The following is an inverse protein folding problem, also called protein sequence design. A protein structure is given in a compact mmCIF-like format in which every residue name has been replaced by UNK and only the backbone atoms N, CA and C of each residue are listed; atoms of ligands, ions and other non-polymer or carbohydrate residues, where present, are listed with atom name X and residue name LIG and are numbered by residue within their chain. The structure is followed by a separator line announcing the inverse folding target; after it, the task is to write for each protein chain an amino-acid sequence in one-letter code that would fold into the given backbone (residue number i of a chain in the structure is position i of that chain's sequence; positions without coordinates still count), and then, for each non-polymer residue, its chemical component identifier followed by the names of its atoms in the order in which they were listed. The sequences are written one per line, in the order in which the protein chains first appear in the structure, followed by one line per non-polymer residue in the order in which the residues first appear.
data_IF_957750133858
#
_entry.id   IF_957750133858
#
_cell.length_a   1.000
_cell.length_b   1.000
_cell.length_c   1.000
_cell.angle_alpha   90.00
_cell.angle_beta   90.00
_cell.angle_gamma   90.00
#
_symmetry.space_group_name_H-M   'P 1'
#
loop_
_entity.id
_entity.type
_entity.pdbx_description
1 polymer ?
#
# COMPACT_ATOMS: atom_id res chain seq x y z
N UNK A 1 -5.41 -9.30 -1.96
CA UNK A 1 -5.36 -10.13 -1.22
C UNK A 1 -4.58 -10.19 -0.28
N UNK A 2 -3.29 -9.81 0.02
CA UNK A 2 -2.45 -10.00 0.98
C UNK A 2 -2.78 -9.19 1.99
N UNK A 3 -3.57 -7.41 1.09
CA UNK A 3 -3.99 -6.82 2.63
C UNK A 3 -5.33 -7.16 3.22
N UNK A 4 -6.23 -7.23 2.40
CA UNK A 4 -6.93 -7.50 3.29
C UNK A 4 -6.96 -9.47 3.85
N UNK A 5 -6.49 -9.56 3.82
CA UNK A 5 -5.74 -10.79 4.46
C UNK A 5 -5.06 -10.67 5.61
N UNK A 6 -4.13 -9.61 6.09
CA UNK A 6 -4.09 -9.15 6.93
C UNK A 6 -4.70 -7.87 8.15
N UNK A 7 -5.70 -7.37 6.94
CA UNK A 7 -6.77 -6.64 7.87
C UNK A 7 -7.61 -7.59 8.33
N UNK A 8 -8.07 -8.66 8.05
CA UNK A 8 -8.83 -9.79 8.93
C UNK A 8 -8.38 -10.40 9.64
N UNK A 9 -6.54 -10.41 9.55
CA UNK A 9 -5.82 -10.92 11.09
C UNK A 9 -5.76 -10.12 12.01
N UNK A 10 -5.99 -8.64 11.88
CA UNK A 10 -5.97 -7.82 12.82
C UNK A 10 -7.31 -7.76 13.34
N UNK A 11 -8.40 -7.79 12.74
CA UNK A 11 -9.72 -8.08 13.44
C UNK A 11 -10.02 -9.08 14.12
N UNK A 12 -9.35 -9.90 13.62
CA UNK A 12 -9.67 -11.78 14.56
C UNK A 12 -8.81 -11.38 15.49
N UNK A 13 -7.72 -10.75 15.82
CA UNK A 13 -6.67 -10.34 17.35
C UNK A 13 -7.50 -9.50 18.06
N UNK A 14 -8.08 -8.33 17.39
CA UNK A 14 -8.90 -7.27 18.42
C UNK A 14 -9.82 -8.04 19.09
N UNK A 15 -10.47 -8.78 18.56
CA UNK A 15 -12.19 -9.59 18.94
C UNK A 15 -10.99 -10.49 20.03
N UNK A 16 -10.20 -11.54 19.37
CA UNK A 16 -9.35 -12.16 20.90
C UNK A 16 -9.07 -11.44 21.90
N UNK A 17 -8.75 -10.58 21.44
CA UNK A 17 -8.19 -9.52 22.47
C UNK A 17 -8.89 -9.05 23.52
N UNK A 18 -10.32 -8.35 23.16
CA UNK A 18 -11.86 -8.07 23.73
C UNK A 18 -12.09 -9.06 24.82
N UNK A 19 -12.12 -10.54 24.35
CA UNK A 19 -12.99 -11.45 24.56
C UNK A 19 -12.21 -12.21 25.85
N UNK A 20 -10.74 -11.31 25.84
CA UNK A 20 -9.17 -12.43 26.87
C UNK A 20 -8.92 -13.38 26.30
N UNK A 21 -8.95 -14.31 25.73
CA UNK A 21 -8.51 -15.39 24.99
C UNK A 21 -7.57 -15.32 23.86
N UNK A 22 -6.89 -13.66 23.73
CA UNK A 22 -5.78 -13.27 23.29
C UNK A 22 -4.83 -12.29 24.01
N UNK A 23 -3.73 -12.08 23.27
CA UNK A 23 -2.67 -11.01 24.42
C UNK A 23 -2.63 -10.19 23.36
N UNK A 24 -2.28 -8.50 23.85
CA UNK A 24 -2.18 -7.66 23.24
C UNK A 24 -0.80 -7.68 22.09
N UNK A 25 0.23 -8.64 22.34
CA UNK A 25 1.23 -8.48 21.45
C UNK A 25 0.70 -9.03 20.21
N UNK A 26 -0.43 -10.33 20.14
CA UNK A 26 -1.12 -10.60 19.07
C UNK A 26 -1.66 -9.32 18.59
N UNK A 27 -2.34 -8.58 18.81
CA UNK A 27 -2.69 -7.02 18.12
C UNK A 27 -2.00 -6.13 17.88
N UNK A 28 -0.55 -6.44 18.16
CA UNK A 28 0.46 -5.22 18.03
C UNK A 28 0.75 -5.80 16.42
N UNK A 29 1.05 -7.94 16.66
CA UNK A 29 2.10 -8.30 15.50
C UNK A 29 0.78 -8.04 14.60
N UNK A 30 -0.70 -8.09 14.68
CA UNK A 30 -0.91 -8.08 13.38
C UNK A 30 -1.41 -6.84 12.83
N UNK A 31 -1.29 -5.72 13.50
CA UNK A 31 -1.10 -4.23 13.38
C UNK A 31 0.15 -3.86 12.31
N UNK A 32 0.85 -4.76 12.78
CA UNK A 32 2.40 -4.48 11.91
C UNK A 32 2.55 -5.21 10.90
N UNK A 33 1.90 -6.47 10.65
CA UNK A 33 1.58 -7.37 9.23
C UNK A 33 0.71 -6.62 8.20
N UNK A 34 -0.05 -5.51 8.82
CA UNK A 34 -1.41 -4.94 7.71
C UNK A 34 -0.50 -3.88 7.40
N UNK A 35 0.41 -2.91 8.41
CA UNK A 35 1.16 -1.51 7.61
C UNK A 35 1.93 -2.25 6.96
N UNK A 36 2.74 -3.51 7.50
CA UNK A 36 3.69 -3.80 5.90
C UNK A 36 3.37 -3.96 4.36
N UNK A 37 1.96 -4.74 4.81
CA UNK A 37 1.12 -4.96 3.79
C UNK A 37 0.52 -3.77 2.71
N UNK A 38 0.34 -2.42 3.58
CA UNK A 38 0.17 -1.13 3.14
C UNK A 38 1.27 -0.36 2.45
N UNK A 39 1.98 -0.60 2.99
CA UNK A 39 3.62 -0.25 2.26
C UNK A 39 3.87 -1.01 1.37
N UNK A 40 3.76 -2.31 0.75
CA UNK A 40 4.02 -3.09 -0.04
C UNK A 40 3.54 -2.85 -1.23
N UNK A 41 2.09 -2.34 -0.74
CA UNK A 41 0.69 -2.15 -2.00
C UNK A 41 1.55 -0.64 -2.79
N UNK A 42 1.72 0.36 -1.77
CA UNK A 42 2.25 1.41 -2.01
C UNK A 42 3.67 2.01 -3.09
N UNK A 43 4.33 0.82 -2.47
CA UNK A 43 5.69 0.59 -3.47
C UNK A 43 5.48 -0.21 -4.66
N UNK A 44 4.18 -0.86 -4.80
CA UNK A 44 4.38 -1.54 -6.19
C UNK A 44 3.64 -0.53 -7.46
N UNK A 45 2.55 0.33 -6.24
CA UNK A 45 1.98 1.32 -7.33
C UNK A 45 3.11 2.40 -7.90
N UNK A 46 4.10 2.63 -6.73
CA UNK A 46 5.10 3.60 -7.19
C UNK A 46 5.97 2.90 -8.47
N UNK A 47 6.52 1.66 -8.27
CA UNK A 47 7.57 0.78 -8.91
C UNK A 47 6.59 0.84 -10.06
N UNK A 48 5.33 0.69 -10.52
CA UNK A 48 4.36 0.46 -11.71
C UNK A 48 4.75 2.09 -12.38
N UNK A 49 4.53 3.03 -11.74
CA UNK A 49 4.85 4.67 -12.39
C UNK A 49 5.70 4.58 -12.91
N UNK A 50 7.13 4.44 -12.17
CA UNK A 50 8.19 4.31 -12.34
C UNK A 50 8.60 3.55 -13.48
N UNK A 51 8.24 2.34 -14.09
CA UNK A 51 8.83 1.37 -15.22
C UNK A 51 7.61 2.05 -16.26
N UNK A 52 6.59 2.28 -15.82
CA UNK A 52 5.49 3.20 -17.00
C UNK A 52 6.60 4.28 -17.32
N UNK A 53 7.16 5.19 -16.55
CA UNK A 53 7.79 6.66 -17.06
C UNK A 53 8.98 6.04 -17.65
N UNK A 54 9.59 5.12 -16.78
CA UNK A 54 10.73 4.44 -18.35
C UNK A 54 10.80 4.06 -19.31
N UNK A 55 9.84 3.41 -19.42
CA UNK A 55 9.32 2.56 -20.75
C UNK A 55 8.77 4.09 -21.44
N UNK A 56 8.45 5.02 -21.42
CA UNK A 56 7.79 5.91 -22.15
C UNK A 56 8.83 6.56 -22.59
N UNK A 57 10.09 6.85 -21.79
CA UNK A 57 11.31 7.37 -22.33
C UNK A 57 12.25 6.08 -23.28
N UNK A 58 12.06 5.06 -22.90
CA UNK A 58 12.88 4.51 -23.87
C UNK A 58 12.28 4.41 -25.36
N UNK A 59 10.95 4.47 -25.17
CA UNK A 59 10.12 4.27 -26.42
C UNK A 59 10.31 6.17 -27.10
N UNK A 60 10.84 7.00 -26.64
CA UNK A 60 11.15 8.76 -27.32
C UNK A 60 10.02 9.07 -26.90
N UNK A 61 8.92 8.57 -26.11
CA UNK A 61 7.42 9.37 -26.24
C UNK A 61 7.65 10.41 -25.28
N UNK A 62 7.43 12.04 -25.67
CA UNK A 62 7.74 12.99 -24.65
C UNK A 62 6.77 13.13 -23.41
N UNK A 63 7.35 13.04 -22.46
CA UNK A 63 6.25 13.68 -21.14
C UNK A 63 5.52 14.55 -21.37
N UNK A 64 4.38 14.31 -21.27
CA UNK A 64 3.14 14.77 -21.91
C UNK A 64 3.03 16.55 -20.78
N UNK A 65 3.70 17.61 -21.11
CA UNK A 65 3.56 18.42 -20.36
C UNK A 65 2.74 19.15 -20.17
N UNK A 66 1.30 18.53 -20.86
CA UNK A 66 0.39 19.34 -20.68
C UNK A 66 -0.95 19.35 -19.68
N UNK A 67 -0.49 18.53 -18.67
CA UNK A 67 -0.34 18.35 -17.06
C UNK A 67 0.26 19.35 -16.06
N UNK A 68 1.57 19.51 -16.66
CA UNK A 68 1.94 20.24 -15.91
C UNK A 68 1.76 21.88 -15.53
N UNK A 69 1.27 22.29 -17.06
CA UNK A 69 0.50 23.68 -17.54
C UNK A 69 -0.67 24.19 -16.76
N UNK A 70 -1.82 23.03 -16.64
CA UNK A 70 -2.49 23.00 -15.85
C UNK A 70 -2.61 23.82 -14.83
N UNK A 71 -2.06 24.04 -14.01
CA UNK A 71 -1.84 24.70 -12.06
C UNK A 71 -1.49 26.25 -12.28
N UNK A 72 -1.53 26.67 -13.20
CA UNK A 72 -0.81 28.30 -13.05
C UNK A 72 -1.93 29.12 -13.52
N UNK A 73 -3.10 28.84 -13.81
CA UNK A 73 -4.27 29.45 -13.74
C UNK A 73 -5.26 29.64 -12.91
#
# INVERSE_FOLDING_TARGET
ETQDQARRGMEIAEVRYSEGVGTQLEVLDAQLQLNNANVNVLRAEYNQLMAKAAYDRALGLPFDETVASGNER
#
